data_IF_541058381913
#
_entry.id   IF_541058381913
#
_cell.length_a   1.000
_cell.length_b   1.000
_cell.length_c   1.000
_cell.angle_alpha   90.00
_cell.angle_beta   90.00
_cell.angle_gamma   90.00
#
_symmetry.space_group_name_H-M   'P 1'
#
loop_
_entity.id
_entity.type
_entity.pdbx_description
1 polymer ?
#
# COMPACT_ATOMS: atom_id res chain seq x y z
N UNK A 1 22.02 19.36 12.78
CA UNK A 1 20.72 18.74 12.75
C UNK A 1 19.66 18.69 14.02
N UNK A 2 18.54 18.55 13.90
CA UNK A 2 17.82 19.19 15.32
C UNK A 2 17.95 17.80 16.47
N UNK A 3 18.39 18.28 17.51
CA UNK A 3 17.79 17.30 18.43
C UNK A 3 16.71 16.64 18.75
N UNK A 4 15.62 16.63 18.30
CA UNK A 4 14.30 16.28 18.07
C UNK A 4 15.11 14.84 16.95
N UNK A 5 15.53 14.90 15.79
CA UNK A 5 15.62 14.03 14.48
C UNK A 5 16.68 13.14 15.02
N UNK A 6 17.45 13.65 16.36
CA UNK A 6 19.03 12.35 16.58
C UNK A 6 18.17 11.31 17.38
N UNK A 7 17.47 12.21 18.11
CA UNK A 7 16.62 10.66 19.37
C UNK A 7 15.33 10.64 18.64
N UNK A 8 15.25 10.54 17.57
CA UNK A 8 14.31 9.75 16.65
C UNK A 8 14.59 8.04 16.86
N UNK A 9 13.75 7.09 17.70
CA UNK A 9 13.81 5.87 18.02
C UNK A 9 13.91 5.12 16.20
N UNK A 10 14.72 4.10 16.35
CA UNK A 10 14.38 3.47 15.27
C UNK A 10 13.53 2.37 15.54
N UNK A 11 12.69 1.87 14.10
CA UNK A 11 11.60 1.20 14.19
C UNK A 11 11.46 -0.28 14.67
N UNK A 12 11.13 -0.59 15.59
CA UNK A 12 11.14 -2.21 16.27
C UNK A 12 10.38 -3.15 15.63
N UNK A 13 9.65 -2.60 14.73
CA UNK A 13 9.20 -4.28 13.83
C UNK A 13 10.48 -3.92 12.75
N UNK A 14 11.00 -3.19 12.38
CA UNK A 14 12.29 -2.93 11.23
C UNK A 14 13.50 -3.54 11.87
N UNK A 15 13.77 -3.41 13.57
CA UNK A 15 14.67 -4.21 13.93
C UNK A 15 14.56 -5.70 13.79
N UNK A 16 13.06 -6.38 14.21
CA UNK A 16 12.96 -7.65 13.84
C UNK A 16 12.98 -7.99 13.00
N UNK A 17 12.52 -7.70 11.95
CA UNK A 17 12.44 -7.95 10.46
C UNK A 17 14.33 -8.38 10.09
N UNK A 18 14.91 -7.49 10.12
CA UNK A 18 16.26 -7.57 10.08
C UNK A 18 16.89 -8.77 10.50
N UNK A 19 16.46 -8.34 11.65
CA UNK A 19 17.05 -10.17 12.38
C UNK A 19 17.20 -11.36 11.60
N UNK A 20 15.79 -11.08 11.14
CA UNK A 20 15.60 -12.49 10.22
C UNK A 20 15.49 -12.50 8.99
N UNK A 21 15.66 -11.73 8.15
CA UNK A 21 15.89 -11.07 6.46
C UNK A 21 17.06 -12.05 6.16
N UNK A 22 16.59 -12.79 5.36
CA UNK A 22 17.96 -13.73 4.65
C UNK A 22 17.91 -15.27 4.86
N UNK A 23 17.16 -15.98 6.14
CA UNK A 23 17.15 -16.72 7.39
C UNK A 23 15.68 -17.77 6.63
N UNK A 24 15.88 -19.29 6.33
CA UNK A 24 15.13 -19.92 5.79
C UNK A 24 14.40 -20.48 7.05
N UNK A 25 14.87 -20.71 7.98
CA UNK A 25 14.59 -21.61 9.05
C UNK A 25 13.86 -20.75 9.78
N UNK A 26 13.31 -19.59 9.55
CA UNK A 26 12.79 -18.13 10.47
C UNK A 26 10.99 -18.29 9.51
N UNK A 27 10.04 -18.31 9.97
CA UNK A 27 8.89 -18.02 9.56
C UNK A 27 8.67 -16.70 9.56
N UNK A 28 8.59 -15.51 8.75
CA UNK A 28 8.28 -14.13 8.10
C UNK A 28 6.56 -13.66 9.09
N UNK A 29 6.74 -13.08 9.89
CA UNK A 29 4.92 -12.61 10.92
C UNK A 29 5.89 -11.66 10.69
N UNK A 30 6.86 -10.62 10.78
CA UNK A 30 7.07 -9.34 11.02
C UNK A 30 6.30 -8.06 10.18
N UNK A 31 5.79 -8.50 9.18
CA UNK A 31 4.74 -7.24 8.40
C UNK A 31 3.76 -7.76 8.02
N UNK A 32 2.60 -7.02 8.33
CA UNK A 32 1.33 -7.10 8.01
C UNK A 32 1.17 -7.48 5.88
N UNK A 33 1.79 -8.47 5.21
CA UNK A 33 1.94 -8.63 4.03
C UNK A 33 1.03 -9.67 3.87
N UNK A 34 1.04 -10.49 2.44
CA UNK A 34 0.36 -11.73 2.15
C UNK A 34 1.86 -12.45 1.78
N UNK A 35 2.05 -13.68 1.95
CA UNK A 35 3.02 -14.92 1.35
C UNK A 35 2.76 -15.22 -0.01
N UNK A 36 1.16 -14.36 -0.63
CA UNK A 36 0.85 -14.74 -1.86
C UNK A 36 1.31 -13.43 -3.20
N UNK A 37 1.91 -13.96 -4.35
CA UNK A 37 2.23 -12.47 -4.87
C UNK A 37 0.78 -12.39 -5.54
N UNK A 38 0.96 -11.23 -5.80
CA UNK A 38 -0.22 -10.18 -6.01
C UNK A 38 -0.74 -10.69 -7.57
N UNK A 39 -1.99 -10.72 -7.68
CA UNK A 39 -2.90 -11.17 -8.55
C UNK A 39 -2.47 -11.02 -9.93
N UNK A 40 -2.66 -11.40 -10.94
CA UNK A 40 -2.19 -11.03 -12.34
C UNK A 40 -2.81 -9.80 -12.76
N UNK A 41 -3.78 -9.82 -13.29
CA UNK A 41 -4.91 -9.05 -12.53
C UNK A 41 -4.55 -7.17 -12.63
N UNK A 42 -4.09 -7.22 -11.14
CA UNK A 42 -3.44 -6.04 -10.32
C UNK A 42 -2.24 -5.88 -10.80
N UNK A 43 -1.22 -6.66 -11.00
CA UNK A 43 0.33 -6.78 -12.07
C UNK A 43 -0.12 -6.30 -12.86
N UNK A 44 -0.92 -6.86 -14.09
CA UNK A 44 -1.06 -6.62 -15.60
C UNK A 44 -2.03 -4.81 -15.56
N UNK A 45 -2.65 -4.75 -14.97
CA UNK A 45 -3.35 -3.31 -15.13
C UNK A 45 -2.45 -2.08 -14.49
N UNK A 46 -1.29 -2.45 -14.00
CA UNK A 46 0.00 -1.47 -13.44
C UNK A 46 0.82 -1.86 -14.59
N UNK A 47 1.26 -2.50 -14.83
CA UNK A 47 2.30 -2.35 -15.96
C UNK A 47 1.44 -1.57 -17.19
N UNK A 48 0.16 -1.89 -17.73
CA UNK A 48 -0.24 -1.46 -18.58
C UNK A 48 -0.44 0.44 -18.36
N UNK A 49 -0.94 0.90 -17.36
CA UNK A 49 -0.64 1.98 -16.92
C UNK A 49 0.59 3.02 -17.13
N UNK A 50 1.69 2.02 -16.39
CA UNK A 50 3.42 2.69 -17.32
C UNK A 50 3.39 2.51 -18.88
N UNK A 51 3.39 1.89 -19.52
CA UNK A 51 3.03 1.53 -20.62
C UNK A 51 2.14 2.95 -21.38
N UNK A 52 1.00 2.89 -20.91
CA UNK A 52 0.45 4.31 -21.53
C UNK A 52 1.31 5.92 -21.20
N UNK A 53 2.27 5.64 -20.05
CA UNK A 53 2.87 6.96 -19.72
C UNK A 53 2.30 7.38 -18.55
N UNK A 54 1.60 7.17 -17.70
CA UNK A 54 0.58 7.51 -16.58
C UNK A 54 1.76 7.62 -15.54
N UNK A 55 2.54 8.85 -16.12
CA UNK A 55 3.38 8.29 -14.77
C UNK A 55 3.36 10.09 -14.04
N UNK A 56 2.86 10.62 -13.72
CA UNK A 56 2.41 12.30 -13.31
C UNK A 56 1.76 12.23 -11.84
N UNK A 57 2.05 12.57 -10.82
CA UNK A 57 1.59 13.40 -10.22
C UNK A 57 -0.34 13.35 -10.30
N UNK A 58 -0.62 12.43 -9.08
CA UNK A 58 -2.18 12.60 -8.88
C UNK A 58 -2.52 13.94 -8.36
N UNK A 59 -3.75 13.99 -8.16
CA UNK A 59 -4.46 14.74 -6.97
C UNK A 59 -4.58 14.67 -5.91
N UNK A 60 -4.03 15.42 -4.98
CA UNK A 60 -3.82 15.20 -3.29
C UNK A 60 -5.11 13.92 -2.77
N UNK A 61 -6.05 14.00 -3.13
CA UNK A 61 -7.04 13.02 -2.92
C UNK A 61 -7.10 11.86 -3.57
N UNK A 62 -5.83 11.07 -5.06
CA UNK A 62 -5.82 10.51 -5.73
C UNK A 62 -6.76 10.85 -6.40
N UNK A 63 -6.99 9.40 -7.57
CA UNK A 63 -7.49 9.37 -8.68
C UNK A 63 -8.82 9.47 -8.63
N UNK A 64 -9.66 10.33 -9.45
CA UNK A 64 -11.27 10.10 -9.44
C UNK A 64 -11.83 8.79 -9.71
N UNK A 65 -11.19 7.86 -10.37
CA UNK A 65 -11.58 6.34 -10.99
C UNK A 65 -11.20 5.33 -9.75
N UNK A 66 -10.55 5.66 -8.95
CA UNK A 66 -9.99 5.10 -7.75
C UNK A 66 -11.05 5.27 -6.72
N UNK A 67 -11.26 6.76 -6.46
CA UNK A 67 -12.37 6.91 -5.40
C UNK A 67 -13.00 6.47 -6.07
N UNK A 68 -13.90 6.46 -6.82
CA UNK A 68 -15.62 5.54 -7.37
C UNK A 68 -15.38 3.92 -7.61
N UNK A 69 -14.42 3.13 -7.60
CA UNK A 69 -14.17 2.26 -7.33
C UNK A 69 -13.82 1.46 -6.04
N UNK A 70 -13.28 2.38 -5.44
CA UNK A 70 -13.34 1.96 -3.65
C UNK A 70 -14.79 2.32 -3.03
N UNK A 71 -15.57 3.43 -3.14
CA UNK A 71 -16.70 3.69 -3.10
C UNK A 71 -17.34 2.33 -3.85
N UNK A 72 -17.53 1.89 -4.80
CA UNK A 72 -18.26 0.72 -5.28
C UNK A 72 -18.49 -0.43 -4.41
N UNK A 73 -16.71 -0.83 -4.22
CA UNK A 73 -16.45 -1.49 -3.77
C UNK A 73 -17.11 -1.82 -2.29
N UNK A 74 -16.88 -0.98 -1.36
CA UNK A 74 -17.56 -0.59 -0.16
C UNK A 74 -18.91 -0.50 0.41
N UNK A 75 -19.63 0.15 -0.98
CA UNK A 75 -20.91 -0.12 -1.07
C UNK A 75 -21.68 -1.17 -1.33
N UNK A 76 -21.30 -2.31 -1.57
CA UNK A 76 -21.41 -3.90 -1.69
C UNK A 76 -21.01 -4.54 -0.35
N UNK A 77 -20.14 -3.92 0.33
CA UNK A 77 -20.10 -4.36 1.99
C UNK A 77 -20.85 -3.72 3.52
N UNK A 78 -21.27 -2.70 2.63
CA UNK A 78 -21.69 -1.40 4.00
C UNK A 78 -22.64 -0.74 3.10
N UNK A 79 -23.74 0.00 4.20
CA UNK A 79 -24.34 1.26 3.62
C UNK A 79 -23.94 1.62 2.25
N UNK A 80 -24.96 2.70 1.35
CA UNK A 80 -23.71 3.01 0.39
C UNK A 80 -23.09 3.89 1.34
N UNK A 81 -21.80 4.41 0.09
CA UNK A 81 -20.96 5.16 0.24
C UNK A 81 -20.95 6.15 -1.25
N UNK A 82 -20.41 7.58 -0.97
CA UNK A 82 -20.49 8.32 -1.86
C UNK A 82 -18.63 8.02 -2.03
N UNK A 83 -18.34 8.71 -3.13
CA UNK A 83 -16.76 8.67 -3.58
C UNK A 83 -16.12 9.82 -3.28
N UNK A 84 -17.32 10.71 -2.53
CA UNK A 84 -16.63 12.23 -2.13
C UNK A 84 -16.32 11.80 -0.40
N UNK A 85 -16.46 10.41 0.10
CA UNK A 85 -16.02 10.28 1.45
C UNK A 85 -15.00 9.36 1.16
N UNK A 86 -14.10 9.02 0.38
CA UNK A 86 -12.94 8.10 0.35
C UNK A 86 -12.08 9.61 0.45
N UNK A 87 -11.31 9.80 1.20
CA UNK A 87 -9.77 10.38 1.22
C UNK A 87 -9.14 10.37 0.67
#
# INVERSE_FOLDING_TARGET
>A
MREAIQNLEASKIREVANAGLGRSDVLAFWFGESDEVTPDVVRQAAIDSLQRGETFYAHNLGLPELREAVAAYMSGLHPKIEASRIP
#
